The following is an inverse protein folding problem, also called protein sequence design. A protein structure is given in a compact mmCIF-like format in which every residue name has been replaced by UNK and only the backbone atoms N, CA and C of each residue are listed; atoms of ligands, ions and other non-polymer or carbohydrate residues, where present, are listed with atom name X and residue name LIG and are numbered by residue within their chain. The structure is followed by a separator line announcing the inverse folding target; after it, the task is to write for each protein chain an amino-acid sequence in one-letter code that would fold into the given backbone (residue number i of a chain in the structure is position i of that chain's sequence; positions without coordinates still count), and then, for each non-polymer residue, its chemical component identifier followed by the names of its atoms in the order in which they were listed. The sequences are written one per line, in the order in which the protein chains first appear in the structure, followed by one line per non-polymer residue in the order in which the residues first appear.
data_IF_522233486883
#
_entry.id   IF_522233486883
#
_cell.length_a   1.000
_cell.length_b   1.000
_cell.length_c   1.000
_cell.angle_alpha   90.00
_cell.angle_beta   90.00
_cell.angle_gamma   90.00
#
_symmetry.space_group_name_H-M   'P 1'
#
loop_
_entity.id
_entity.type
_entity.pdbx_description
1 polymer ?
#
# COMPACT_ATOMS: atom_id res chain seq x y z
N UNK A 1 -0.48 19.40 -4.71
CA UNK A 1 -0.20 19.62 -5.73
C UNK A 1 -1.08 20.08 -6.74
N UNK A 2 -2.23 19.87 -6.17
CA UNK A 2 -3.71 20.10 -6.71
C UNK A 2 -3.88 19.30 -7.90
N UNK A 3 -3.17 17.86 -7.65
CA UNK A 3 -4.08 17.08 -8.83
C UNK A 3 -4.88 16.49 -8.62
N UNK A 4 -6.84 15.88 -9.00
CA UNK A 4 -7.73 15.41 -8.69
C UNK A 4 -7.08 14.21 -8.78
N UNK A 5 -7.29 13.16 -7.76
CA UNK A 5 -6.72 11.79 -7.41
C UNK A 5 -7.89 10.93 -8.02
N UNK A 6 -9.10 11.43 -8.83
CA UNK A 6 -9.68 10.65 -9.02
C UNK A 6 -9.57 10.70 -10.36
N UNK A 7 -9.40 11.38 -11.27
CA UNK A 7 -9.26 11.85 -12.39
C UNK A 7 -7.49 11.11 -12.88
N UNK A 8 -6.64 11.35 -12.17
CA UNK A 8 -4.92 10.50 -11.93
C UNK A 8 -5.56 8.76 -12.17
N UNK A 9 -6.39 8.52 -11.12
CA UNK A 9 -6.60 6.86 -10.88
C UNK A 9 -7.08 6.83 -12.21
N UNK A 10 -8.27 7.32 -13.10
CA UNK A 10 -8.69 7.05 -14.34
C UNK A 10 -8.15 6.78 -15.42
N UNK A 11 -6.99 7.72 -15.36
CA UNK A 11 -6.34 7.95 -16.65
C UNK A 11 -4.95 7.00 -16.52
N UNK A 12 -4.55 6.67 -15.41
CA UNK A 12 -3.36 5.38 -14.98
C UNK A 12 -4.51 4.26 -15.73
N UNK A 13 -5.81 3.99 -15.39
CA UNK A 13 -6.44 2.98 -15.52
C UNK A 13 -6.38 2.40 -16.88
N UNK A 14 -6.33 3.17 -17.36
CA UNK A 14 -6.42 2.95 -19.12
C UNK A 14 -5.12 2.64 -19.63
N UNK A 15 -3.92 2.64 -18.88
CA UNK A 15 -2.50 2.48 -19.39
C UNK A 15 -2.24 0.61 -18.79
N UNK A 16 -0.83 0.51 -19.16
CA UNK A 16 -0.03 -0.58 -18.79
C UNK A 16 -0.37 -1.05 -17.67
N UNK A 17 -0.20 -0.23 -16.62
CA UNK A 17 0.11 -0.18 -15.21
C UNK A 17 -1.09 -0.60 -14.71
N UNK A 18 -2.11 -0.41 -15.20
CA UNK A 18 -3.69 -0.74 -14.19
C UNK A 18 -3.24 -2.19 -13.81
N UNK A 19 -4.30 -2.71 -12.44
CA UNK A 19 -4.34 -3.95 -12.33
C UNK A 19 -5.18 -3.90 -11.54
N UNK A 20 -5.56 -5.28 -11.13
CA UNK A 20 -6.20 -5.36 -10.11
C UNK A 20 -5.92 -4.97 -8.35
N UNK A 21 -4.48 -5.33 -7.94
CA UNK A 21 -3.79 -4.38 -7.11
C UNK A 21 -4.24 -3.07 -7.12
N UNK A 22 -4.03 -2.47 -8.01
CA UNK A 22 -3.95 -0.99 -8.54
C UNK A 22 -5.63 -0.56 -7.94
N UNK A 23 -6.71 -1.09 -8.59
CA UNK A 23 -8.02 -0.92 -8.75
C UNK A 23 -8.32 -1.01 -6.98
N UNK A 24 -7.99 -1.99 -6.21
CA UNK A 24 -7.99 -2.32 -4.75
C UNK A 24 -7.55 -1.04 -3.95
N UNK A 25 -6.17 -0.62 -4.61
CA UNK A 25 -5.75 0.42 -3.55
C UNK A 25 -6.83 1.70 -3.76
N UNK A 26 -6.84 2.07 -5.38
CA UNK A 26 -7.80 3.15 -5.61
C UNK A 26 -8.91 3.14 -4.77
N UNK A 27 -9.68 2.40 -4.02
CA UNK A 27 -10.96 2.20 -2.97
C UNK A 27 -10.79 3.47 -2.56
N UNK A 28 -9.04 3.44 -1.54
CA UNK A 28 -9.10 4.19 -0.41
C UNK A 28 -9.20 5.67 -0.60
N UNK A 29 -9.45 6.39 -1.92
CA UNK A 29 -9.77 7.48 -1.87
C UNK A 29 -11.21 7.83 -1.76
N UNK A 30 -12.02 6.95 -1.82
CA UNK A 30 -13.79 6.85 -1.75
C UNK A 30 -13.46 6.08 -0.21
N UNK A 31 -13.31 5.65 0.30
CA UNK A 31 -12.55 5.42 2.10
C UNK A 31 -12.96 3.86 2.59
N UNK A 32 -12.40 3.35 1.17
CA UNK A 32 -13.20 1.81 1.48
C UNK A 32 -11.62 1.25 1.73
N UNK A 33 -10.97 0.64 2.87
CA UNK A 33 -9.96 0.32 3.32
C UNK A 33 -9.90 -1.70 2.89
N UNK A 34 -11.11 -2.16 2.09
CA UNK A 34 -11.58 -3.82 2.26
C UNK A 34 -11.38 -3.88 1.04
N UNK A 35 -11.04 -3.10 0.22
CA UNK A 35 -10.32 -3.61 -1.27
C UNK A 35 -9.46 -4.94 -1.61
N UNK A 36 -8.74 -4.81 -0.97
CA UNK A 36 -7.77 -6.08 -0.84
C UNK A 36 -7.89 -6.71 0.78
N UNK A 37 -8.66 -7.89 0.67
CA UNK A 37 -8.50 -8.79 2.38
C UNK A 37 -7.38 -9.33 2.45
N UNK A 38 -6.46 -9.03 2.84
CA UNK A 38 -5.54 -9.60 2.55
C UNK A 38 -4.41 -8.73 3.99
N UNK A 39 -4.49 -9.39 4.90
CA UNK A 39 -3.64 -8.70 6.42
C UNK A 39 -2.09 -8.14 6.12
N UNK A 40 -2.22 -6.96 6.28
CA UNK A 40 -0.56 -5.97 6.14
C UNK A 40 0.67 -7.14 6.73
N UNK A 41 0.40 -7.86 8.17
CA UNK A 41 1.28 -8.26 8.56
C UNK A 41 1.23 -9.60 7.65
N UNK A 42 0.63 -10.16 7.11
CA UNK A 42 0.67 -11.00 6.15
C UNK A 42 1.53 -10.97 4.87
N UNK A 43 0.99 -9.75 4.56
CA UNK A 43 1.89 -9.53 3.44
C UNK A 43 3.44 -9.25 3.35
N UNK A 44 3.88 -8.37 5.05
CA UNK A 44 5.25 -8.16 5.02
C UNK A 44 5.68 -9.72 5.71
N UNK A 45 5.28 -10.70 6.30
CA UNK A 45 5.85 -11.61 6.43
C UNK A 45 6.23 -12.59 4.82
N UNK A 46 5.37 -12.56 4.16
CA UNK A 46 5.55 -12.98 2.75
C UNK A 46 6.80 -11.99 1.97
N UNK A 47 6.71 -11.14 1.59
CA UNK A 47 7.95 -10.43 1.72
C UNK A 47 9.45 -10.40 2.16
N UNK A 48 9.40 -10.50 3.47
CA UNK A 48 10.20 -10.82 3.96
C UNK A 48 10.96 -11.98 3.37
N UNK A 49 9.98 -13.71 3.31
CA UNK A 49 10.37 -14.55 2.99
C UNK A 49 11.65 -14.56 1.48
N UNK A 50 10.84 -13.21 0.89
CA UNK A 50 11.32 -13.38 -0.80
C UNK A 50 13.12 -12.77 -0.02
N UNK A 51 12.89 -11.84 0.72
CA UNK A 51 13.96 -10.86 0.98
C UNK A 51 15.07 -11.78 1.20
N UNK A 52 14.55 -12.45 2.48
CA UNK A 52 15.69 -13.93 2.93
C UNK A 52 16.06 -14.70 1.79
N UNK A 53 15.02 -15.36 1.14
CA UNK A 53 15.65 -16.36 -0.14
C UNK A 53 16.80 -15.40 -1.07
N UNK A 54 16.63 -14.53 -1.33
CA UNK A 54 17.27 -13.52 -2.32
C UNK A 54 18.98 -12.97 -1.48
N UNK A 55 18.42 -12.96 -0.29
CA UNK A 55 19.55 -12.44 0.35
C UNK A 55 21.06 -13.75 0.79
N UNK A 56 20.03 -14.85 0.97
CA UNK A 56 20.97 -16.62 1.08
C UNK A 56 21.50 -16.84 -0.61
N UNK A 57 20.49 -15.64 -1.56
CA UNK A 57 21.43 -16.42 -2.65
C UNK A 57 22.50 -15.25 -2.97
N UNK A 58 22.96 -14.18 -2.70
CA UNK A 58 23.58 -13.12 -2.81
C UNK A 58 22.48 -12.46 -3.76
N UNK A 59 21.28 -12.44 -4.14
CA UNK A 59 20.51 -11.33 -5.19
C UNK A 59 20.40 -10.58 -4.44
N UNK A 60 20.41 -9.07 -4.89
CA UNK A 60 19.67 -7.72 -4.89
C UNK A 60 18.47 -7.63 -4.83
N UNK A 61 17.70 -6.93 -4.21
CA UNK A 61 16.15 -6.87 -4.19
C UNK A 61 16.04 -5.55 -3.52
N UNK A 62 16.11 -4.25 -4.44
CA UNK A 62 16.20 -3.03 -4.02
C UNK A 62 14.69 -2.86 -3.99
N UNK A 63 13.52 -2.85 -4.06
CA UNK A 63 12.34 -3.02 -4.81
C UNK A 63 11.62 -3.75 -3.54
N UNK A 64 12.18 -4.50 -3.78
CA UNK A 64 11.72 -5.85 -2.02
C UNK A 64 11.97 -5.04 -1.21
N UNK A 65 13.46 -4.89 -1.02
CA UNK A 65 13.30 -4.33 0.34
C UNK A 65 13.11 -3.00 0.55
N UNK A 66 12.52 -2.51 0.00
CA UNK A 66 12.12 -1.28 0.17
C UNK A 66 10.43 -1.33 0.47
N UNK A 67 9.70 -2.47 -0.17
CA UNK A 67 8.43 -2.71 0.23
C UNK A 67 8.42 -3.22 1.80
N UNK A 68 9.43 -3.96 2.05
CA UNK A 68 9.14 -5.17 3.03
C UNK A 68 9.22 -3.46 4.35
N UNK A 69 10.52 -3.06 4.13
CA UNK A 69 10.12 -1.53 4.98
C UNK A 69 9.13 -0.53 5.10
N UNK A 70 8.18 -0.28 4.00
CA UNK A 70 7.18 -0.04 4.14
C UNK A 70 6.09 -0.45 4.92
N UNK A 71 5.80 -1.93 4.50
CA UNK A 71 5.21 -2.55 5.45
C UNK A 71 5.59 -2.85 6.74
N UNK A 72 6.86 -2.89 7.40
CA UNK A 72 7.23 -2.83 8.27
C UNK A 72 6.74 -1.85 9.35
N UNK A 73 6.51 -0.77 8.92
CA UNK A 73 6.96 0.98 9.59
C UNK A 73 5.51 0.80 9.82
N UNK A 74 4.02 0.43 8.16
CA UNK A 74 2.80 0.51 8.88
C UNK A 74 2.79 -0.14 10.01
N UNK A 75 2.82 -1.53 9.90
CA UNK A 75 2.75 -2.39 11.00
C UNK A 75 3.64 -1.84 12.42
N UNK A 76 4.78 -0.76 12.63
CA UNK A 76 5.06 -0.61 13.78
C UNK A 76 4.03 0.74 14.32
N UNK A 77 3.20 1.30 13.01
CA UNK A 77 2.11 2.22 13.67
C UNK A 77 1.07 1.89 14.28
N UNK A 78 0.68 0.08 14.13
CA UNK A 78 -0.05 0.12 14.72
C UNK A 78 -1.52 -0.97 13.56
N UNK A 79 -0.87 -0.47 12.09
CA UNK A 79 -1.78 -1.04 11.16
C UNK A 79 -1.58 -2.71 10.52
N UNK A 80 -0.88 -3.21 11.33
CA UNK A 80 -0.32 -4.99 10.83
C UNK A 80 -1.31 -5.98 10.65
N UNK A 81 -2.86 -5.92 11.59
CA UNK A 81 -3.98 -6.43 11.77
C UNK A 81 -5.41 -6.22 10.77
N UNK A 82 -4.79 -4.70 9.88
CA UNK A 82 -5.59 -4.47 8.88
C UNK A 82 -5.21 -5.01 7.65
N UNK A 83 -6.04 -4.86 6.90
CA UNK A 83 -5.82 -4.92 5.54
C UNK A 83 -4.75 -4.35 4.68
N UNK A 84 -4.10 -4.66 3.51
CA UNK A 84 -2.80 -4.34 2.80
C UNK A 84 -3.55 -2.34 2.38
N UNK A 85 -4.58 -2.23 2.12
CA UNK A 85 -4.82 -0.76 1.33
C UNK A 85 -4.82 -0.50 2.82
N UNK A 86 -4.46 -0.07 3.94
CA UNK A 86 -4.66 0.62 5.31
C UNK A 86 -3.12 1.33 5.32
N UNK A 87 -2.39 0.91 4.44
CA UNK A 87 -0.82 1.57 4.26
C UNK A 87 -0.77 2.56 3.67
N UNK A 88 -2.11 3.44 3.38
CA UNK A 88 -2.44 4.77 2.52
C UNK A 88 -2.94 5.36 3.64
N UNK A 89 -2.69 4.98 5.11
CA UNK A 89 -3.15 6.06 6.59
C UNK A 89 -2.01 5.64 7.12
N UNK A 90 -0.75 4.92 7.10
CA UNK A 90 0.74 5.28 7.22
C UNK A 90 1.32 6.10 6.26
N UNK A 91 0.72 6.03 5.11
CA UNK A 91 1.21 7.31 4.48
C UNK A 91 0.71 8.94 5.03
N UNK A 92 -0.56 8.86 5.08
CA UNK A 92 -1.09 10.16 6.14
C UNK A 92 0.23 10.35 7.10
N UNK A 93 -0.10 9.56 7.86
CA UNK A 93 0.84 9.60 8.98
C UNK A 93 2.29 10.29 8.63
N UNK A 94 2.88 10.03 7.68
CA UNK A 94 4.15 10.06 7.26
C UNK A 94 4.31 11.65 6.92
N UNK A 95 3.45 11.99 5.53
CA UNK A 95 3.31 13.07 4.70
C UNK A 95 2.63 14.36 5.65
N UNK A 96 1.74 14.05 6.69
CA UNK A 96 1.14 15.11 7.39
C UNK A 96 -0.30 15.33 6.25
N UNK A 97 -0.69 14.43 5.31
CA UNK A 97 -1.65 14.93 5.02
C UNK A 97 -2.65 13.83 5.23
N UNK A 98 -4.14 14.21 4.56
CA UNK A 98 -5.20 13.52 4.15
C UNK A 98 -5.35 12.74 2.81
N UNK A 99 -5.68 11.48 3.12
CA UNK A 99 -5.37 11.09 1.70
C UNK A 99 -7.02 9.72 1.30
N UNK A 100 -7.22 9.49 2.70
CA UNK A 100 -8.71 8.57 2.52
C UNK A 100 -9.77 9.61 3.11
N UNK A 101 -10.85 9.76 2.84
CA UNK A 101 -12.00 11.37 3.04
C UNK A 101 -12.73 10.89 4.81
N UNK A 102 -12.49 11.75 5.23
CA UNK A 102 -13.82 11.76 6.87
C UNK A 102 -14.70 10.91 6.48
N UNK A 103 -15.06 10.01 7.62
CA UNK A 103 -16.29 9.36 7.37
C UNK A 103 -17.40 10.85 7.36
N UNK A 104 -18.62 10.26 6.47
CA UNK A 104 -19.58 11.79 6.85
C UNK A 104 -21.03 11.21 8.11
N UNK A 105 -20.68 12.41 8.43
CA UNK A 105 -21.67 13.02 9.80
C UNK A 105 -22.63 12.66 9.76
#
# INVERSE_FOLDING_TARGET
AGVDLHQLVALVSKGAVNSGLFQAMAKTLDGDLDGLKFALDNARKDIRYYTHLAENLAVPTVVGEAVHQSLSLASALGHGQRYVPALVLAQEQLAGTRIVPLPAA
#
